data_IF_016158834407
#
_entry.id   IF_016158834407
#
_cell.length_a   1.000
_cell.length_b   1.000
_cell.length_c   1.000
_cell.angle_alpha   90.00
_cell.angle_beta   90.00
_cell.angle_gamma   90.00
#
_symmetry.space_group_name_H-M   'P 1'
#
loop_
_entity.id
_entity.type
_entity.pdbx_description
1 polymer ?
#
# COMPACT_ATOMS: atom_id res chain seq x y z
N UNK A 1 19.90 34.99 -3.83
CA UNK A 1 19.29 33.79 -2.59
C UNK A 1 18.20 33.45 -2.06
N UNK A 2 16.93 33.41 -2.29
CA UNK A 2 15.96 32.85 -1.07
C UNK A 2 15.75 31.58 -1.09
N UNK A 3 15.48 31.91 0.80
CA UNK A 3 15.23 30.67 1.67
C UNK A 3 14.50 29.43 1.15
N UNK A 4 14.40 27.81 1.54
CA UNK A 4 13.68 27.29 1.76
C UNK A 4 12.11 27.45 2.00
N UNK A 5 11.28 27.39 1.74
CA UNK A 5 9.45 27.13 2.51
C UNK A 5 8.79 26.25 1.91
N UNK A 6 9.26 24.69 1.43
CA UNK A 6 8.16 24.02 1.46
C UNK A 6 7.14 23.29 3.09
N UNK A 7 5.96 24.06 3.05
CA UNK A 7 5.14 23.63 3.65
C UNK A 7 4.60 22.14 3.71
N UNK A 8 5.35 20.72 4.45
CA UNK A 8 4.53 20.00 3.79
C UNK A 8 4.25 18.96 5.51
N UNK A 9 2.98 19.44 5.51
CA UNK A 9 2.30 18.57 6.80
C UNK A 9 0.55 19.16 6.67
N UNK A 10 -0.46 18.00 6.69
CA UNK A 10 -0.40 16.84 6.68
C UNK A 10 -1.62 16.24 6.16
N UNK A 11 -2.09 14.84 6.16
CA UNK A 11 -2.92 14.18 5.35
C UNK A 11 -4.43 14.03 5.41
N UNK A 12 -5.04 14.82 4.55
CA UNK A 12 -6.64 14.38 4.19
C UNK A 12 -7.22 13.56 5.72
N UNK A 13 -7.68 14.19 5.68
CA UNK A 13 -8.99 14.39 7.08
C UNK A 13 -9.66 12.76 6.96
N UNK A 14 -9.97 12.95 8.23
CA UNK A 14 -10.76 12.05 9.26
C UNK A 14 -12.51 11.20 8.22
N UNK A 15 -12.15 9.65 8.58
CA UNK A 15 -13.90 9.55 8.46
C UNK A 15 -13.96 8.32 9.44
N UNK A 16 -13.90 9.27 11.04
CA UNK A 16 -14.54 8.75 11.92
C UNK A 16 -16.21 8.24 11.22
N UNK A 17 -16.84 6.96 11.11
CA UNK A 17 -18.19 6.51 11.37
C UNK A 17 -18.57 5.26 11.75
N UNK A 18 -19.52 4.83 12.30
CA UNK A 18 -19.52 3.71 13.82
C UNK A 18 -20.42 3.00 12.17
N UNK A 19 -20.11 1.40 12.50
CA UNK A 19 -21.06 0.62 12.81
C UNK A 19 -22.19 -0.54 12.01
N UNK A 20 -21.86 -1.62 12.24
CA UNK A 20 -22.64 -2.84 11.51
C UNK A 20 -22.41 -3.84 10.29
N UNK A 21 -21.91 -4.96 11.14
CA UNK A 21 -21.86 -6.15 10.17
C UNK A 21 -22.95 -6.57 9.31
N UNK A 22 -21.90 -6.79 7.97
CA UNK A 22 -22.27 -8.34 7.73
C UNK A 22 -21.21 -8.90 7.43
N UNK A 23 -21.07 -10.21 7.60
CA UNK A 23 -19.89 -11.08 7.06
C UNK A 23 -19.59 -11.31 5.41
N UNK A 24 -18.56 -10.42 4.80
CA UNK A 24 -18.14 -10.88 3.99
C UNK A 24 -17.39 -10.08 2.88
N UNK A 25 -17.64 -8.33 3.09
CA UNK A 25 -16.99 -7.44 2.37
C UNK A 25 -15.86 -6.78 3.38
N UNK A 26 -14.39 -6.90 2.86
CA UNK A 26 -13.39 -6.20 3.16
C UNK A 26 -13.75 -4.92 3.40
N UNK A 27 -14.37 -4.41 4.30
CA UNK A 27 -14.66 -2.79 4.72
C UNK A 27 -13.41 -2.14 4.12
N UNK A 28 -13.68 -0.84 3.88
CA UNK A 28 -12.67 0.35 3.74
C UNK A 28 -12.25 0.98 4.64
N UNK A 29 -12.85 0.16 6.51
CA UNK A 29 -12.01 0.65 7.82
C UNK A 29 -11.08 -0.71 7.23
N UNK A 30 -10.95 -1.55 7.25
CA UNK A 30 -10.38 -2.50 7.42
C UNK A 30 -9.33 -2.70 6.28
N UNK A 31 -9.52 -1.72 5.44
CA UNK A 31 -8.02 -1.68 4.38
C UNK A 31 -7.30 -0.21 4.80
N UNK A 32 -8.17 0.99 5.65
CA UNK A 32 -7.38 1.82 5.70
C UNK A 32 -6.73 1.31 7.14
N UNK A 33 -7.09 0.81 8.10
CA UNK A 33 -6.38 -0.18 9.48
C UNK A 33 -4.97 -1.04 8.50
N UNK A 34 -5.37 -1.39 7.51
CA UNK A 34 -4.19 -2.43 7.36
C UNK A 34 -3.03 -1.40 6.77
N UNK A 35 -3.75 -0.77 5.76
CA UNK A 35 -2.95 0.36 4.75
C UNK A 35 -2.04 1.54 5.79
N UNK A 36 -2.07 1.50 6.97
CA UNK A 36 -1.92 2.46 7.35
C UNK A 36 -0.93 1.35 9.06
N UNK A 37 -1.46 0.02 8.91
CA UNK A 37 -0.43 -0.43 9.96
C UNK A 37 1.09 -0.78 9.01
N UNK A 38 0.72 -1.05 7.44
CA UNK A 38 1.50 -1.11 6.59
C UNK A 38 2.52 -0.34 6.40
N UNK A 39 2.14 1.23 6.41
CA UNK A 39 3.22 2.16 6.14
C UNK A 39 3.67 2.98 7.30
N UNK A 40 3.13 2.38 8.54
CA UNK A 40 3.89 2.35 9.86
C UNK A 40 4.88 1.30 9.81
N UNK A 41 4.63 0.25 9.52
CA UNK A 41 6.07 -0.86 9.86
C UNK A 41 7.35 -0.74 8.16
N UNK A 42 6.03 -0.51 7.39
CA UNK A 42 7.06 -0.64 5.93
C UNK A 42 6.80 0.76 5.29
N UNK A 43 7.44 2.17 5.57
CA UNK A 43 7.24 3.53 4.69
C UNK A 43 7.93 3.32 3.18
N UNK A 44 8.79 2.92 3.36
CA UNK A 44 9.15 2.38 2.06
C UNK A 44 8.62 1.75 1.01
N UNK A 45 7.63 0.59 1.03
CA UNK A 45 7.07 0.28 0.33
C UNK A 45 5.20 0.94 0.28
N UNK A 46 4.99 0.90 1.42
CA UNK A 46 3.67 1.10 1.58
C UNK A 46 3.63 2.94 1.61
N UNK A 47 3.18 3.54 0.97
CA UNK A 47 3.34 5.33 0.97
C UNK A 47 2.03 5.86 0.17
N UNK A 48 1.39 6.37 1.29
CA UNK A 48 0.34 6.91 0.76
C UNK A 48 0.75 8.36 -0.37
N UNK A 49 1.38 8.61 -0.59
CA UNK A 49 1.52 9.21 -1.25
C UNK A 49 2.32 8.92 -2.66
N UNK A 50 3.13 8.23 -2.89
CA UNK A 50 3.51 6.88 -3.61
C UNK A 50 3.29 5.45 -3.96
N UNK A 51 2.66 5.58 -4.11
CA UNK A 51 2.22 3.57 -4.91
C UNK A 51 3.43 3.68 -5.19
N UNK A 52 4.53 2.65 -4.52
CA UNK A 52 5.65 2.07 -5.58
C UNK A 52 4.61 0.18 -6.19
N UNK A 53 5.54 0.05 -7.17
CA UNK A 53 5.27 -1.14 -7.75
C UNK A 53 5.86 -1.99 -6.66
N UNK A 54 4.62 -3.41 -6.13
CA UNK A 54 5.13 -4.62 -5.50
C UNK A 54 5.05 -5.33 -5.97
N UNK A 55 6.66 -6.13 -5.38
CA UNK A 55 7.07 -7.65 -5.85
C UNK A 55 5.85 -8.24 -6.13
N UNK A 56 5.96 -9.25 -7.15
CA UNK A 56 4.89 -10.42 -7.24
C UNK A 56 5.38 -11.72 -6.10
N UNK A 57 3.96 -11.65 -5.61
CA UNK A 57 4.34 -12.68 -3.98
C UNK A 57 4.32 -12.37 -2.92
N UNK A 58 3.97 -10.69 -3.04
CA UNK A 58 5.01 -10.07 -1.29
C UNK A 58 3.59 -10.30 -0.44
N UNK A 59 2.27 -11.56 -0.68
CA UNK A 59 1.54 -11.62 -0.27
C UNK A 59 1.59 -12.79 0.95
N UNK A 60 2.53 -13.26 0.94
CA UNK A 60 3.48 -14.35 1.55
C UNK A 60 4.40 -13.52 2.66
N UNK A 61 5.42 -12.48 2.39
CA UNK A 61 6.68 -11.82 3.16
C UNK A 61 5.30 -11.25 3.98
N UNK A 62 4.21 -10.64 3.70
CA UNK A 62 2.99 -9.68 4.14
C UNK A 62 3.06 -10.58 5.47
N UNK A 63 2.47 -11.78 5.14
CA UNK A 63 1.83 -12.82 6.67
C UNK A 63 3.02 -13.09 7.24
N UNK A 64 4.40 -13.14 6.71
CA UNK A 64 5.64 -13.49 7.87
C UNK A 64 5.94 -12.18 8.46
N UNK A 65 6.09 -11.21 8.27
CA UNK A 65 6.32 -10.07 8.79
C UNK A 65 5.31 -9.55 9.50
N UNK A 66 3.76 -9.76 9.49
CA UNK A 66 2.83 -9.57 9.92
C UNK A 66 1.67 -10.75 10.42
N UNK A 67 0.49 -10.21 11.48
CA UNK A 67 0.29 -11.26 11.70
C UNK A 67 -1.34 -11.16 11.38
N UNK A 68 -1.32 -10.65 9.68
CA UNK A 68 -2.68 -10.43 9.26
C UNK A 68 -2.76 -11.91 8.57
N UNK A 69 -4.52 -12.36 8.67
CA UNK A 69 -4.95 -13.22 7.40
C UNK A 69 -4.49 -13.08 6.37
N UNK A 70 -3.93 -14.08 5.90
CA UNK A 70 -4.39 -14.59 4.41
C UNK A 70 -5.26 -13.89 3.30
N UNK A 71 -6.63 -13.77 4.16
CA UNK A 71 -7.66 -13.46 2.90
C UNK A 71 -7.75 -11.76 3.20
N UNK A 72 -6.93 -11.00 4.22
CA UNK A 72 -6.96 -9.66 4.29
C UNK A 72 -6.03 -9.36 3.67
N UNK A 73 -4.95 -9.65 3.29
CA UNK A 73 -3.57 -9.19 2.48
C UNK A 73 -4.23 -9.66 1.25
N UNK A 74 -4.78 -10.82 0.57
CA UNK A 74 -5.40 -10.99 -0.62
C UNK A 74 -6.20 -9.82 -1.38
N UNK A 75 -7.36 -9.24 -0.26
CA UNK A 75 -8.56 -8.23 -0.05
C UNK A 75 -7.84 -6.92 0.04
N UNK A 76 -6.73 -6.67 0.49
CA UNK A 76 -5.92 -5.24 0.58
C UNK A 76 -5.30 -5.21 -0.98
N UNK A 77 -4.42 -6.07 -1.17
CA UNK A 77 -3.73 -5.76 -2.52
C UNK A 77 -4.36 -6.30 -3.62
N UNK A 78 -5.63 -6.50 -3.84
CA UNK A 78 -6.55 -6.36 -4.66
C UNK A 78 -7.22 -5.25 -5.01
N UNK A 79 -7.71 -4.51 -3.81
CA UNK A 79 -7.89 -3.41 -4.25
C UNK A 79 -6.93 -1.72 -4.10
N UNK A 80 -5.61 -2.68 -3.54
CA UNK A 80 -5.02 -1.76 -3.95
C UNK A 80 -3.93 -0.96 -5.18
N UNK A 81 -3.65 -2.54 -5.96
CA UNK A 81 -3.27 -2.93 -7.08
C UNK A 81 -3.81 -2.53 -7.82
N UNK A 82 -5.35 -2.43 -7.41
CA UNK A 82 -6.78 -2.11 -8.94
C UNK A 82 -6.97 -0.07 -8.47
N UNK A 83 -5.84 0.65 -7.66
CA UNK A 83 -5.52 1.77 -7.75
C UNK A 83 -5.18 2.83 -8.94
N UNK A 84 -5.92 3.62 -9.17
CA UNK A 84 -5.36 4.55 -10.50
C UNK A 84 -4.02 4.85 -10.20
N UNK A 85 -3.33 5.01 -9.22
CA UNK A 85 -2.38 5.26 -8.52
C UNK A 85 -1.11 4.13 -9.09
N UNK A 86 -1.81 3.08 -8.58
CA UNK A 86 -0.78 1.89 -8.87
C UNK A 86 -0.41 1.73 -10.40
N UNK A 87 -1.67 1.60 -11.36
CA UNK A 87 -1.77 1.37 -12.25
C UNK A 87 -0.58 2.65 -13.11
N UNK A 88 -0.89 3.79 -12.47
CA UNK A 88 0.04 4.73 -12.85
C UNK A 88 2.11 4.93 -13.16
N UNK A 89 1.57 4.03 -11.63
CA UNK A 89 3.03 3.58 -11.44
C UNK A 89 3.97 2.20 -12.25
N UNK A 90 3.01 1.68 -12.45
CA UNK A 90 3.00 0.71 -13.59
C UNK A 90 3.65 0.95 -14.87
N UNK A 91 4.92 1.48 -14.66
CA UNK A 91 5.77 1.64 -16.18
C UNK A 91 6.76 0.59 -16.29
N UNK A 92 6.55 0.24 -17.57
CA UNK A 92 8.15 -0.90 -18.25
C UNK A 92 9.22 -0.58 -17.17
N UNK A 93 9.91 -1.12 -17.14
CA UNK A 93 11.54 -1.19 -16.56
C UNK A 93 11.27 -0.72 -15.00
N UNK A 94 9.94 -0.18 -14.42
CA UNK A 94 9.79 -0.03 -13.63
C UNK A 94 10.24 -0.86 -12.49
N UNK A 95 11.25 -0.80 -11.29
CA UNK A 95 11.59 -2.02 -9.76
C UNK A 95 10.67 -1.69 -9.20
N UNK A 96 10.59 -3.57 -8.88
CA UNK A 96 9.25 -3.91 -8.16
C UNK A 96 10.02 -3.85 -6.78
N UNK A 97 9.28 -3.36 -5.75
CA UNK A 97 10.01 -3.16 -4.31
C UNK A 97 9.27 -4.45 -3.84
N UNK A 98 10.26 -5.07 -2.60
CA UNK A 98 10.09 -5.68 -1.50
C UNK A 98 8.83 -5.20 -0.06
N UNK A 99 8.96 -5.27 0.62
CA UNK A 99 8.59 -4.97 2.46
C UNK A 99 9.79 -4.18 2.83
N UNK A 100 11.17 -4.32 2.67
CA UNK A 100 11.84 -3.94 2.96
C UNK A 100 12.66 -2.48 2.19
N UNK A 101 11.89 -2.20 0.84
CA UNK A 101 12.50 -1.24 -0.25
C UNK A 101 13.50 -1.86 -1.10
N UNK A 102 13.97 -3.36 -0.54
CA UNK A 102 14.78 -4.08 -1.56
C UNK A 102 14.24 -3.86 -3.11
N UNK A 103 14.96 -3.81 -4.28
CA UNK A 103 14.63 -4.13 -5.77
C UNK A 103 14.59 -5.72 -5.75
N UNK A 104 12.90 -6.30 -5.91
CA UNK A 104 12.70 -7.75 -5.79
C UNK A 104 12.66 -8.05 -7.52
N UNK A 105 12.74 -7.66 -8.41
CA UNK A 105 12.52 -7.49 -9.90
C UNK A 105 12.19 -6.47 -10.16
N UNK A 106 12.15 -6.70 -11.72
CA UNK A 106 11.56 -5.19 -12.34
C UNK A 106 10.14 -5.42 -13.36
N UNK A 107 9.44 -4.65 -13.38
CA UNK A 107 8.38 -4.85 -14.41
C UNK A 107 8.60 -5.18 -16.19
N UNK A 108 8.63 -6.31 -16.19
CA UNK A 108 8.68 -6.92 -17.75
C UNK A 108 7.81 -6.45 -18.62
N UNK A 109 7.67 -5.93 -19.90
CA UNK A 109 7.20 -5.87 -20.75
C UNK A 109 6.81 -7.45 -21.38
N UNK A 110 5.37 -7.83 -20.93
CA UNK A 110 4.97 -8.98 -22.22
C UNK A 110 4.58 -8.68 -23.45
#
# INVERSE_FOLDING_TARGET
MPETNHPNSDTSNLTDNKATKPKSSFSKEEYNKTLQLLSTQFPNTFNDKNSKILKVGIHKDLKEKTTLSSNTIKHFLRKYCHAKKYMAALIEGAPRYDLEGNIAGHVTPE
#
